data_IF_157330623914
#
_entry.id   IF_157330623914
#
_cell.length_a   1.000
_cell.length_b   1.000
_cell.length_c   1.000
_cell.angle_alpha   90.00
_cell.angle_beta   90.00
_cell.angle_gamma   90.00
#
_symmetry.space_group_name_H-M   'P 1'
#
loop_
_entity.id
_entity.type
_entity.pdbx_description
1 polymer ?
#
# COMPACT_ATOMS: atom_id res chain seq x y z
N UNK A 1 3.92 -2.53 -22.72
CA UNK A 1 4.97 -2.27 -22.05
C UNK A 1 5.70 -0.81 -22.76
N UNK A 2 6.06 -1.03 -24.26
CA UNK A 2 7.08 0.10 -24.98
C UNK A 2 6.30 1.65 -24.86
N UNK A 3 4.57 1.70 -25.04
CA UNK A 3 3.50 2.89 -24.80
C UNK A 3 3.94 3.64 -23.70
N UNK A 4 3.85 2.51 -22.34
CA UNK A 4 3.86 2.87 -21.06
C UNK A 4 4.72 3.57 -20.57
N UNK A 5 5.86 3.20 -21.20
CA UNK A 5 7.45 3.90 -20.69
C UNK A 5 7.34 5.16 -21.14
N UNK A 6 7.30 5.19 -22.69
CA UNK A 6 7.22 6.46 -23.00
C UNK A 6 6.06 7.73 -22.86
N UNK A 7 5.43 7.12 -21.64
CA UNK A 7 3.96 7.50 -21.64
C UNK A 7 4.47 8.27 -20.01
N UNK A 8 5.92 8.10 -19.54
CA UNK A 8 6.45 8.48 -18.22
C UNK A 8 6.06 7.48 -16.89
N UNK A 9 5.62 6.17 -17.74
CA UNK A 9 6.11 5.18 -16.46
C UNK A 9 7.46 4.76 -16.07
N UNK A 10 8.06 4.69 -14.81
CA UNK A 10 9.40 4.64 -14.26
C UNK A 10 9.68 3.28 -13.79
N UNK A 11 10.00 2.75 -13.65
CA UNK A 11 10.41 1.27 -13.24
C UNK A 11 11.76 1.49 -12.19
N UNK A 12 11.80 1.95 -11.00
CA UNK A 12 12.78 1.32 -9.92
C UNK A 12 12.95 0.83 -8.85
N UNK A 13 14.33 0.49 -8.40
CA UNK A 13 14.12 -0.78 -7.04
C UNK A 13 14.90 0.56 -6.26
N UNK A 14 15.09 1.82 -6.48
CA UNK A 14 15.58 3.03 -5.49
C UNK A 14 14.48 3.57 -4.65
N UNK A 15 14.69 2.99 -3.41
CA UNK A 15 13.38 4.06 -2.61
C UNK A 15 13.28 5.32 -2.26
N UNK A 16 14.55 5.87 -2.47
CA UNK A 16 14.55 7.59 -2.59
C UNK A 16 13.56 8.36 -3.62
N UNK A 17 12.61 7.20 -4.85
CA UNK A 17 12.15 7.90 -5.80
C UNK A 17 10.58 7.26 -5.10
N UNK A 18 10.55 7.28 -3.60
CA UNK A 18 8.96 7.50 -2.81
C UNK A 18 9.21 9.14 -2.21
N UNK A 19 9.81 9.77 -2.17
CA UNK A 19 9.53 11.09 -2.03
C UNK A 19 9.10 11.84 -2.66
N UNK A 20 9.17 11.40 -4.08
CA UNK A 20 8.50 12.19 -5.22
C UNK A 20 6.92 11.79 -5.45
N UNK A 21 6.35 10.53 -5.05
CA UNK A 21 5.10 10.71 -4.53
C UNK A 21 4.09 10.71 -4.20
N UNK A 22 2.88 11.54 -3.86
CA UNK A 22 1.70 11.89 -3.05
C UNK A 22 0.91 10.70 -2.68
N UNK A 23 0.96 9.77 -3.43
CA UNK A 23 0.04 8.53 -3.27
C UNK A 23 1.29 7.24 -3.33
N UNK A 24 1.42 6.27 -2.26
CA UNK A 24 1.84 5.11 -2.48
C UNK A 24 0.79 3.81 -2.06
N UNK A 25 0.97 3.09 -3.04
CA UNK A 25 0.09 1.57 -3.22
C UNK A 25 0.97 0.83 -2.73
N UNK A 26 1.01 -0.26 -2.31
CA UNK A 26 1.24 -1.26 -1.51
C UNK A 26 0.75 -2.63 -2.41
N UNK A 27 1.37 -3.11 -2.79
CA UNK A 27 0.97 -4.29 -3.52
C UNK A 27 1.81 -6.07 -3.35
N UNK A 28 2.59 -5.72 -2.12
CA UNK A 28 3.59 -6.58 -2.07
C UNK A 28 3.08 -8.08 -2.04
N UNK A 29 3.98 -9.22 -1.83
CA UNK A 29 3.40 -10.33 -1.66
C UNK A 29 2.81 -11.03 -0.56
N UNK A 30 1.92 -11.47 -0.19
CA UNK A 30 1.54 -11.88 0.94
C UNK A 30 0.83 -13.41 0.93
N UNK A 31 1.92 -14.11 1.07
CA UNK A 31 2.14 -15.93 1.02
C UNK A 31 1.26 -16.21 2.15
N UNK A 32 0.37 -17.30 1.85
CA UNK A 32 -0.35 -17.94 3.11
C UNK A 32 0.90 -19.20 3.34
N UNK A 33 0.72 -19.03 4.71
CA UNK A 33 1.00 -20.69 5.37
C UNK A 33 0.51 -20.97 6.36
N UNK A 34 0.59 -22.47 6.99
CA UNK A 34 -0.35 -23.17 7.67
C UNK A 34 -0.27 -22.68 8.69
N UNK A 35 0.16 -22.01 9.38
CA UNK A 35 0.33 -21.55 10.41
C UNK A 35 -0.13 -20.02 10.72
N UNK A 36 0.16 -19.29 9.94
CA UNK A 36 -0.32 -17.69 9.96
C UNK A 36 0.50 -17.15 8.74
N UNK A 37 -0.21 -16.24 7.82
CA UNK A 37 0.55 -15.15 6.83
C UNK A 37 2.13 -14.77 7.28
N UNK A 38 2.86 -15.34 6.70
CA UNK A 38 4.12 -14.59 6.88
C UNK A 38 3.86 -12.95 6.56
N UNK A 39 3.91 -11.67 7.18
CA UNK A 39 3.85 -10.58 7.41
C UNK A 39 5.22 -9.67 6.67
N UNK A 40 6.26 -10.60 6.78
CA UNK A 40 7.52 -10.31 6.44
C UNK A 40 8.06 -9.41 5.37
N UNK A 41 7.23 -9.48 3.77
CA UNK A 41 7.35 -8.22 3.17
C UNK A 41 6.46 -7.46 3.60
N UNK A 42 5.01 -7.45 4.09
CA UNK A 42 4.66 -6.30 4.03
C UNK A 42 5.08 -5.35 5.01
N UNK A 43 6.11 -5.95 6.23
CA UNK A 43 6.60 -5.35 7.36
C UNK A 43 8.12 -4.65 6.77
N UNK A 44 8.74 -5.13 5.50
CA UNK A 44 9.76 -4.95 5.06
C UNK A 44 9.44 -3.76 3.96
N UNK A 45 8.12 -3.46 3.41
CA UNK A 45 7.46 -2.88 3.01
C UNK A 45 7.43 -1.21 3.87
N UNK A 46 6.87 -1.55 4.50
CA UNK A 46 6.60 -0.37 6.00
C UNK A 46 7.97 0.18 6.36
N UNK A 47 9.09 -0.65 6.87
CA UNK A 47 9.99 0.03 6.99
C UNK A 47 11.07 0.85 6.34
N UNK A 48 10.65 0.48 5.02
CA UNK A 48 11.80 0.88 4.17
C UNK A 48 10.90 2.01 3.30
N UNK A 49 9.40 2.55 3.19
CA UNK A 49 9.00 3.42 3.07
C UNK A 49 8.76 4.27 4.88
N UNK A 50 9.17 4.03 5.63
CA UNK A 50 9.10 5.28 6.78
C UNK A 50 10.14 6.06 6.80
N UNK A 51 11.29 5.63 5.84
CA UNK A 51 12.63 6.12 6.25
C UNK A 51 12.74 7.45 4.95
N UNK A 52 11.45 7.05 3.86
CA UNK A 52 10.94 8.42 2.98
C UNK A 52 9.87 8.62 3.13
N UNK A 53 9.69 8.92 3.93
CA UNK A 53 7.98 9.25 4.41
C UNK A 53 8.40 11.24 4.11
N UNK A 54 7.13 11.59 3.76
CA UNK A 54 7.07 13.17 3.61
C UNK A 54 5.86 13.17 4.35
N UNK A 55 5.10 14.30 5.02
CA UNK A 55 4.11 14.70 5.50
C UNK A 55 3.24 15.08 4.23
N UNK A 56 2.18 14.79 4.45
CA UNK A 56 1.11 14.73 3.33
C UNK A 56 0.60 13.77 2.55
N UNK A 57 2.04 12.36 2.23
CA UNK A 57 1.79 11.58 1.45
C UNK A 57 0.72 10.81 2.00
N UNK A 58 0.00 9.77 1.31
CA UNK A 58 -1.36 8.87 1.27
C UNK A 58 -0.66 7.94 1.14
N UNK A 59 -0.83 6.55 2.29
CA UNK A 59 -0.08 5.28 1.82
C UNK A 59 -1.77 4.09 1.71
N UNK A 60 -1.42 3.18 1.13
CA UNK A 60 -2.75 2.27 0.20
C UNK A 60 -2.52 1.01 0.60
N UNK A 61 -2.36 0.35 1.73
CA UNK A 61 -2.40 -0.99 1.48
C UNK A 61 -3.58 -1.93 0.74
N UNK A 62 -3.09 -2.40 -0.34
CA UNK A 62 -3.77 -3.16 -1.58
C UNK A 62 -3.49 -4.56 -1.29
N UNK A 63 -2.48 -5.04 -0.99
CA UNK A 63 -2.36 -6.59 -0.72
C UNK A 63 -3.00 -7.36 0.47
N UNK A 64 -3.54 -8.60 -0.59
CA UNK A 64 -4.97 -9.51 0.44
C UNK A 64 -4.09 -9.71 1.95
N UNK A 65 -4.89 -8.97 2.73
CA UNK A 65 -4.41 -8.96 4.48
C UNK A 65 -5.46 -9.33 5.33
N UNK A 66 -5.82 -9.72 6.26
CA UNK A 66 -6.55 -9.85 7.13
C UNK A 66 -7.11 -8.31 7.84
N UNK A 67 -8.52 -8.28 7.95
CA UNK A 67 -9.01 -6.66 8.85
C UNK A 67 -8.39 -6.07 9.71
N UNK A 68 -7.53 -5.18 9.68
CA UNK A 68 -6.82 -4.50 10.68
C UNK A 68 -5.36 -4.69 10.53
N UNK A 69 -4.93 -5.48 9.46
CA UNK A 69 -3.21 -5.59 9.45
C UNK A 69 -2.59 -3.62 8.80
N UNK A 70 -3.55 -2.80 8.53
CA UNK A 70 -3.24 -1.20 8.18
C UNK A 70 -2.75 -0.93 10.14
N UNK A 71 -3.63 -1.26 10.81
CA UNK A 71 -3.42 -0.36 12.45
C UNK A 71 -2.71 -1.76 13.38
N UNK A 72 -2.75 -2.75 13.07
CA UNK A 72 -2.07 -3.25 14.13
C UNK A 72 -0.47 -4.23 13.80
N UNK A 73 -0.76 -3.75 12.46
CA UNK A 73 0.94 -4.07 11.77
C UNK A 73 1.58 -3.34 11.19
N UNK A 74 1.08 -2.51 10.22
CA UNK A 74 2.02 -1.80 9.10
C UNK A 74 1.97 -0.15 9.59
N UNK A 75 1.31 0.38 10.19
CA UNK A 75 1.24 1.61 10.58
C UNK A 75 2.17 1.85 11.78
N UNK A 76 2.27 0.56 13.04
CA UNK A 76 3.33 -0.06 14.46
C UNK A 76 4.73 0.24 13.51
N UNK A 77 5.06 -0.59 12.42
CA UNK A 77 6.17 -0.68 11.63
C UNK A 77 6.78 1.00 11.30
N UNK A 78 6.08 1.39 11.01
CA UNK A 78 6.54 3.05 9.98
C UNK A 78 6.49 3.52 11.40
N UNK A 79 6.26 3.77 12.73
CA UNK A 79 6.04 4.38 13.61
C UNK A 79 7.25 4.14 14.17
N UNK A 80 7.99 2.82 14.10
CA UNK A 80 9.29 2.66 15.16
C UNK A 80 10.50 3.25 14.30
N UNK A 81 10.34 3.94 12.89
CA UNK A 81 11.46 4.74 11.99
C UNK A 81 11.25 5.97 11.88
N UNK A 82 9.90 6.26 11.42
CA UNK A 82 9.08 8.14 11.79
C UNK A 82 8.51 8.61 12.63
N UNK A 83 8.84 9.77 12.82
CA UNK A 83 8.00 10.74 13.97
C UNK A 83 6.67 11.00 13.46
N UNK A 84 6.22 10.73 12.32
CA UNK A 84 5.23 11.35 11.97
C UNK A 84 4.07 10.93 11.81
N UNK A 85 2.58 11.57 12.07
CA UNK A 85 1.77 11.13 13.36
C UNK A 85 0.46 10.56 12.05
N UNK A 86 0.55 9.30 12.39
CA UNK A 86 -0.83 8.61 11.01
C UNK A 86 -1.78 9.40 11.52
N UNK A 87 -2.34 9.69 10.94
CA UNK A 87 -4.11 10.33 10.46
C UNK A 87 -4.25 11.87 10.85
N UNK A 88 -2.66 12.28 10.42
CA UNK A 88 -2.53 13.93 11.11
C UNK A 88 -1.41 14.45 10.04
N UNK A 89 -0.04 13.47 10.28
CA UNK A 89 0.67 14.31 9.06
C UNK A 89 1.22 12.94 7.56
N UNK A 90 0.41 11.73 8.06
CA UNK A 90 0.41 11.10 6.93
C UNK A 90 -0.54 10.57 7.07
N UNK A 91 -1.22 10.16 5.71
CA UNK A 91 -2.60 9.74 5.60
C UNK A 91 -2.33 7.79 5.03
N UNK A 92 -3.53 7.02 5.73
CA UNK A 92 -3.71 5.40 5.65
C UNK A 92 -4.70 4.75 5.28
N UNK A 93 -4.52 3.95 3.85
CA UNK A 93 -5.80 3.59 3.45
C UNK A 93 -5.63 1.98 3.61
N UNK A 94 -6.93 1.45 2.92
CA UNK A 94 -7.12 -0.34 2.57
C UNK A 94 -8.00 -0.04 1.60
N UNK A 95 -7.24 -0.51 0.50
CA UNK A 95 -8.28 -1.04 -0.49
C UNK A 95 -7.65 -2.32 -1.26
N UNK A 96 -8.16 -3.55 -1.31
CA UNK A 96 -7.65 -4.72 -1.68
C UNK A 96 -8.37 -4.72 -2.62
N UNK A 97 -7.49 -5.29 -3.74
CA UNK A 97 -7.78 -5.90 -5.23
C UNK A 97 -8.44 -7.18 -4.77
N UNK A 98 -9.77 -7.20 -5.70
CA UNK A 98 -10.56 -8.60 -5.79
C UNK A 98 -10.99 -8.60 -7.68
N UNK A 99 -10.22 -8.42 -8.22
CA UNK A 99 -10.10 -9.22 -9.37
C UNK A 99 -10.14 -10.82 -9.63
N UNK A 100 -10.97 -11.19 -10.22
CA UNK A 100 -10.79 -12.51 -10.91
C UNK A 100 -10.27 -12.98 -12.32
N UNK A 101 -9.12 -13.26 -12.52
CA UNK A 101 -8.56 -13.18 -13.86
C UNK A 101 -9.58 -13.61 -14.82
N UNK A 102 -9.93 -14.65 -14.48
CA UNK A 102 -11.15 -15.70 -14.99
C UNK A 102 -12.48 -15.10 -15.24
N UNK A 103 -13.10 -13.94 -14.56
CA UNK A 103 -13.87 -13.19 -14.95
C UNK A 103 -14.09 -12.24 -16.17
N UNK A 104 -15.62 -12.71 -16.83
CA UNK A 104 -15.77 -11.98 -18.43
C UNK A 104 -16.58 -10.78 -18.43
N UNK A 105 -17.57 -10.77 -16.95
CA UNK A 105 -18.28 -9.41 -16.58
C UNK A 105 -17.08 -8.40 -16.00
N UNK A 106 -16.91 -8.79 -14.51
CA UNK A 106 -15.71 -7.92 -14.04
C UNK A 106 -14.71 -8.23 -13.95
N UNK A 107 -13.47 -6.78 -14.83
CA UNK A 107 -12.53 -6.47 -15.02
C UNK A 107 -12.20 -5.77 -14.40
N UNK A 108 -10.30 -5.75 -14.63
CA UNK A 108 -10.19 -4.58 -13.68
C UNK A 108 -10.61 -2.77 -14.12
N UNK A 109 -10.81 -2.67 -14.68
CA UNK A 109 -11.54 -1.11 -14.74
C UNK A 109 -13.26 -0.93 -14.23
N UNK A 110 -13.92 -1.80 -14.28
CA UNK A 110 -15.20 -2.09 -13.60
C UNK A 110 -15.90 -3.11 -12.36
N UNK A 111 -14.99 -3.62 -11.61
CA UNK A 111 -14.66 -4.44 -10.72
C UNK A 111 -14.88 -3.07 -9.17
N UNK A 112 -16.03 -2.89 -8.45
CA UNK A 112 -15.72 -2.38 -7.56
C UNK A 112 -15.00 -2.54 -6.47
N UNK A 113 -14.40 -0.97 -6.16
CA UNK A 113 -13.51 -1.53 -4.93
C UNK A 113 -14.12 -0.85 -4.00
N UNK A 114 -13.99 -1.80 -2.74
CA UNK A 114 -13.69 -1.46 -1.40
C UNK A 114 -12.32 -0.33 -1.05
N UNK A 115 -12.96 0.32 -0.54
CA UNK A 115 -11.75 1.72 -0.07
C UNK A 115 -12.36 2.10 1.21
N UNK A 116 -11.56 2.17 2.74
CA UNK A 116 -11.50 2.43 3.52
C UNK A 116 -10.21 3.46 3.92
N UNK A 117 -10.62 4.69 4.70
CA UNK A 117 -9.36 5.26 5.47
C UNK A 117 -9.11 4.76 6.70
N UNK A 118 -8.02 5.29 7.83
CA UNK A 118 -7.87 5.06 8.82
C UNK A 118 -8.32 6.42 10.23
N UNK A 119 -9.17 7.32 9.24
CA UNK A 119 -10.54 8.07 9.90
C UNK A 119 -10.98 9.29 8.88
N UNK A 120 -11.44 9.74 8.81
CA UNK A 120 -12.30 10.51 7.87
C UNK A 120 -11.63 11.23 7.03
N UNK A 121 -10.24 11.52 7.71
CA UNK A 121 -9.20 12.62 6.91
C UNK A 121 -8.41 12.17 5.33
N UNK A 122 -8.47 10.77 5.94
CA UNK A 122 -7.81 9.60 5.21
C UNK A 122 -8.31 8.59 3.95
N UNK A 123 -10.26 9.39 4.57
CA UNK A 123 -11.09 8.50 3.44
C UNK A 123 -10.98 9.20 2.16
#
# INVERSE_FOLDING_TARGET
>A
MNTSIKSGLIFSDDSSTLRDCEHIVISVPTPLTDFKPPFSYVISAAQEIAKMLLKGQIIILESTTYPGTTLEVFIPEIQKISDLKPGEDIFFGYSPERIDPGNKEWNFKNTPKVVRGINNDSL
#
